data_IF_167984501316
#
_entry.id   IF_167984501316
#
_cell.length_a   1.000
_cell.length_b   1.000
_cell.length_c   1.000
_cell.angle_alpha   90.00
_cell.angle_beta   90.00
_cell.angle_gamma   90.00
#
_symmetry.space_group_name_H-M   'P 1'
#
loop_
_entity.id
_entity.type
_entity.pdbx_description
1 polymer ?
#
# COMPACT_ATOMS: atom_id res chain seq x y z
N UNK A 1 -16.98 -2.82 12.57
CA UNK A 1 -17.35 -3.85 13.75
C UNK A 1 -16.71 -5.13 13.97
N UNK A 2 -15.64 -5.43 14.39
CA UNK A 2 -15.38 -7.37 14.61
C UNK A 2 -16.05 -7.29 15.78
N UNK A 3 -17.19 -9.02 14.94
CA UNK A 3 -17.70 -9.15 15.95
C UNK A 3 -17.11 -10.24 16.61
N UNK A 4 -17.43 -9.64 18.30
CA UNK A 4 -16.48 -10.40 19.56
C UNK A 4 -17.08 -11.40 20.02
N UNK A 5 -17.99 -12.17 19.35
CA UNK A 5 -18.93 -13.65 20.54
C UNK A 5 -19.35 -14.96 19.18
N UNK A 6 -18.55 -14.83 18.21
CA UNK A 6 -19.02 -16.38 17.75
C UNK A 6 -19.02 -17.53 18.01
N UNK A 7 -17.87 -17.51 19.68
CA UNK A 7 -17.72 -18.60 20.07
C UNK A 7 -19.21 -18.95 20.99
N UNK A 8 -19.88 -17.96 21.62
CA UNK A 8 -21.17 -18.50 21.96
C UNK A 8 -22.08 -19.18 21.18
N UNK A 9 -22.25 -19.27 20.75
CA UNK A 9 -23.71 -19.62 19.34
C UNK A 9 -23.35 -20.75 18.59
N UNK A 10 -22.98 -21.73 18.96
CA UNK A 10 -23.76 -23.04 18.24
C UNK A 10 -24.70 -23.82 19.24
N UNK A 11 -26.23 -23.79 18.43
CA UNK A 11 -27.36 -24.74 19.00
C UNK A 11 -26.35 -25.91 18.96
N UNK A 12 -26.88 -26.47 20.69
CA UNK A 12 -26.82 -27.81 21.20
C UNK A 12 -27.77 -28.18 20.14
N UNK A 13 -27.54 -28.96 19.50
CA UNK A 13 -28.60 -30.29 19.09
C UNK A 13 -28.70 -31.10 20.27
N UNK A 14 -29.41 -31.36 20.83
CA UNK A 14 -30.26 -32.43 21.56
C UNK A 14 -30.48 -33.69 21.14
N UNK A 15 -29.57 -34.66 21.99
CA UNK A 15 -29.71 -35.78 21.83
C UNK A 15 -29.61 -36.53 23.56
N UNK A 16 -30.28 -37.43 23.59
CA UNK A 16 -31.03 -37.32 25.36
C UNK A 16 -29.96 -38.55 26.22
N UNK A 17 -29.42 -38.69 27.19
CA UNK A 17 -28.54 -39.30 27.97
C UNK A 17 -28.93 -40.72 27.90
N UNK A 18 -27.67 -41.89 27.72
CA UNK A 18 -27.18 -43.00 28.61
C UNK A 18 -25.90 -43.11 28.82
N UNK A 19 -26.08 -43.35 29.74
CA UNK A 19 -24.31 -43.77 30.41
C UNK A 19 -24.43 -44.96 29.96
N UNK A 20 -22.83 -45.69 30.15
CA UNK A 20 -22.73 -46.84 31.07
C UNK A 20 -21.47 -46.54 31.55
N UNK A 21 -21.15 -47.02 32.94
CA UNK A 21 -19.82 -46.72 33.41
C UNK A 21 -18.85 -48.08 32.86
N UNK A 22 -17.68 -47.12 33.40
CA UNK A 22 -16.55 -47.72 32.64
C UNK A 22 -15.69 -47.37 34.13
N UNK A 23 -14.65 -48.43 34.68
CA UNK A 23 -14.20 -48.19 36.10
C UNK A 23 -12.47 -47.56 35.72
N UNK A 24 -12.51 -47.08 36.70
CA UNK A 24 -10.90 -46.20 36.97
C UNK A 24 -10.16 -47.51 37.12
N UNK A 25 -8.86 -47.72 36.37
CA UNK A 25 -7.79 -48.39 36.83
C UNK A 25 -6.34 -47.91 36.66
N UNK A 26 -5.39 -48.19 37.55
CA UNK A 26 -4.36 -47.20 37.55
C UNK A 26 -3.22 -48.08 36.82
N UNK A 27 -2.81 -47.59 35.43
CA UNK A 27 -1.37 -47.28 35.56
C UNK A 27 -0.88 -46.53 34.81
N UNK A 28 -0.04 -45.88 34.33
CA UNK A 28 0.14 -44.90 33.79
C UNK A 28 1.16 -44.35 32.43
N UNK A 29 0.37 -44.26 30.97
CA UNK A 29 1.08 -43.87 30.12
C UNK A 29 1.16 -42.55 30.01
N UNK A 30 2.59 -42.40 28.86
CA UNK A 30 3.68 -41.21 28.69
C UNK A 30 2.74 -39.78 27.65
N UNK A 31 2.56 -38.87 28.67
CA UNK A 31 2.55 -37.58 27.65
C UNK A 31 2.46 -37.99 25.74
N UNK A 32 0.78 -37.78 25.94
CA UNK A 32 0.06 -37.21 24.67
C UNK A 32 0.41 -35.19 24.40
N UNK A 33 1.76 -34.99 23.42
CA UNK A 33 1.90 -33.92 23.36
C UNK A 33 0.71 -33.71 22.24
N UNK A 34 -0.09 -32.08 22.44
CA UNK A 34 -1.09 -31.81 21.38
C UNK A 34 -0.41 -31.46 20.30
N UNK A 35 -1.04 -31.76 18.98
CA UNK A 35 -0.54 -31.79 17.91
C UNK A 35 -0.22 -30.62 17.29
N UNK A 36 0.78 -30.43 17.05
CA UNK A 36 1.22 -28.82 16.41
C UNK A 36 1.31 -28.98 14.90
N UNK A 37 0.66 -28.51 14.24
CA UNK A 37 -0.18 -29.00 13.19
C UNK A 37 1.14 -27.49 12.77
N UNK A 38 2.41 -27.95 12.51
CA UNK A 38 3.66 -26.99 11.93
C UNK A 38 3.79 -28.43 10.37
N UNK A 39 2.60 -27.28 9.52
CA UNK A 39 3.37 -28.14 8.43
C UNK A 39 4.81 -27.14 7.72
N UNK A 40 5.33 -27.53 7.51
CA UNK A 40 6.17 -27.23 6.94
C UNK A 40 6.54 -26.56 6.07
N UNK A 41 5.88 -25.16 6.09
CA UNK A 41 5.84 -23.88 4.91
C UNK A 41 7.25 -23.77 4.76
N UNK A 42 8.11 -24.19 3.96
CA UNK A 42 9.09 -23.39 3.33
C UNK A 42 8.86 -21.94 2.95
N UNK A 43 9.11 -21.09 3.46
CA UNK A 43 9.40 -19.24 3.44
C UNK A 43 9.66 -19.58 1.93
N UNK A 44 8.93 -19.13 0.91
CA UNK A 44 9.14 -19.18 -0.69
C UNK A 44 9.57 -17.99 -0.59
N UNK A 45 10.86 -17.70 -0.99
CA UNK A 45 11.76 -16.51 -0.96
C UNK A 45 10.79 -16.03 -2.14
N UNK A 46 9.91 -14.70 -2.32
CA UNK A 46 9.63 -13.43 -3.20
C UNK A 46 10.76 -13.04 -4.17
N UNK A 47 10.45 -13.65 -4.74
CA UNK A 47 11.33 -13.31 -6.15
C UNK A 47 11.06 -12.56 -7.51
N UNK A 48 11.59 -11.41 -7.83
CA UNK A 48 11.78 -11.10 -9.34
C UNK A 48 11.19 -11.78 -10.27
N UNK A 49 10.28 -11.36 -11.42
CA UNK A 49 10.54 -11.88 -12.65
C UNK A 49 12.20 -11.84 -13.26
N UNK A 50 12.15 -12.99 -14.35
CA UNK A 50 13.39 -12.95 -15.07
C UNK A 50 14.07 -11.17 -15.85
N UNK A 51 15.44 -11.24 -15.56
CA UNK A 51 15.85 -10.09 -15.66
C UNK A 51 15.46 -9.25 -16.93
N UNK A 52 15.51 -9.74 -18.08
CA UNK A 52 14.64 -9.37 -19.23
C UNK A 52 13.33 -9.29 -19.14
N UNK A 53 12.60 -9.61 -18.53
CA UNK A 53 10.67 -9.21 -18.23
C UNK A 53 10.74 -7.90 -17.04
N UNK A 54 11.88 -7.89 -16.59
CA UNK A 54 11.80 -6.59 -15.38
C UNK A 54 12.71 -5.51 -16.49
N UNK A 55 13.57 -5.92 -17.22
CA UNK A 55 13.74 -4.75 -17.84
C UNK A 55 12.94 -4.60 -18.95
N UNK A 56 12.19 -4.82 -19.97
CA UNK A 56 11.33 -4.84 -20.54
C UNK A 56 10.56 -4.00 -19.72
N UNK A 57 9.60 -3.91 -18.28
CA UNK A 57 8.76 -3.43 -17.92
C UNK A 57 9.24 -1.93 -17.63
N UNK A 58 10.61 -1.78 -16.94
CA UNK A 58 11.21 -0.52 -16.73
C UNK A 58 11.24 0.19 -18.06
N UNK A 59 10.89 -0.24 -19.30
CA UNK A 59 11.51 0.62 -20.70
C UNK A 59 10.25 0.76 -20.90
N UNK A 60 9.13 -0.02 -20.97
CA UNK A 60 7.66 0.12 -20.75
C UNK A 60 7.19 1.32 -20.29
N UNK A 61 7.31 1.60 -19.06
CA UNK A 61 6.46 2.48 -18.01
C UNK A 61 7.97 3.79 -17.56
N UNK A 62 8.97 3.94 -18.63
CA UNK A 62 10.18 4.63 -18.80
C UNK A 62 10.61 5.18 -17.10
N UNK A 63 10.93 4.18 -16.22
CA UNK A 63 11.27 4.11 -15.20
C UNK A 63 12.40 4.44 -14.77
N UNK A 64 13.64 4.28 -15.24
CA UNK A 64 14.56 4.61 -15.81
C UNK A 64 14.98 6.48 -15.86
N UNK A 65 14.05 6.92 -16.15
CA UNK A 65 13.71 8.37 -16.17
C UNK A 65 13.05 8.80 -15.26
N UNK A 66 11.78 8.26 -14.64
CA UNK A 66 10.84 8.56 -13.66
C UNK A 66 11.92 8.63 -12.27
N UNK A 67 12.14 7.53 -11.74
CA UNK A 67 13.68 7.31 -10.67
C UNK A 67 14.49 8.04 -10.89
N UNK A 68 15.02 9.08 -11.85
CA UNK A 68 15.82 10.07 -12.29
C UNK A 68 15.75 10.83 -11.77
N UNK A 69 13.98 11.51 -11.94
CA UNK A 69 13.22 12.81 -11.24
C UNK A 69 13.09 11.93 -9.51
N UNK A 70 12.74 10.88 -9.38
CA UNK A 70 12.40 11.11 -7.86
C UNK A 70 14.05 10.98 -7.30
N UNK A 71 14.99 10.31 -7.57
CA UNK A 71 16.17 10.59 -6.85
C UNK A 71 17.11 12.29 -7.00
N UNK A 72 16.52 12.76 -7.49
CA UNK A 72 17.29 14.18 -8.05
C UNK A 72 16.75 15.39 -6.49
N UNK A 73 17.16 15.13 -5.50
CA UNK A 73 17.75 16.55 -4.22
C UNK A 73 17.14 17.58 -4.79
N UNK A 74 16.34 18.15 -5.36
CA UNK A 74 16.14 19.46 -6.03
C UNK A 74 16.30 20.37 -4.56
N UNK A 75 15.44 20.09 -3.18
CA UNK A 75 15.60 20.51 -1.84
C UNK A 75 16.34 20.37 -0.53
N UNK A 76 17.50 19.90 -0.98
CA UNK A 76 18.07 19.24 -0.08
C UNK A 76 17.65 19.37 1.95
N UNK A 77 17.42 20.33 1.93
CA UNK A 77 17.19 20.61 3.50
C UNK A 77 15.15 20.27 3.53
N UNK A 78 14.56 19.58 2.60
CA UNK A 78 13.19 19.37 2.88
C UNK A 78 13.56 17.49 2.85
N UNK A 79 13.38 17.16 3.96
CA UNK A 79 13.67 15.89 4.21
C UNK A 79 12.10 14.81 3.94
N UNK A 80 11.59 15.36 3.50
CA UNK A 80 10.07 14.69 3.01
C UNK A 80 10.17 15.15 1.66
N UNK A 81 11.19 15.50 0.58
CA UNK A 81 11.26 15.92 -0.48
C UNK A 81 11.04 13.64 -1.08
N UNK A 82 12.19 12.99 -1.06
CA UNK A 82 12.35 11.77 -1.23
C UNK A 82 10.77 10.94 -1.19
N UNK A 83 9.62 11.11 -0.54
CA UNK A 83 8.58 10.83 -0.22
C UNK A 83 7.20 11.67 -1.02
N UNK A 84 7.65 12.71 -0.94
CA UNK A 84 6.16 13.59 -1.31
C UNK A 84 6.06 14.11 -2.54
N UNK A 85 7.78 14.13 -3.42
CA UNK A 85 8.18 13.95 -4.99
C UNK A 85 7.51 13.00 -5.47
N UNK A 86 7.59 12.28 -5.15
CA UNK A 86 7.26 10.89 -6.20
C UNK A 86 5.83 10.56 -5.79
N UNK A 87 4.97 11.08 -4.64
CA UNK A 87 3.91 11.11 -4.46
C UNK A 87 2.69 12.19 -5.38
N UNK A 88 2.99 13.38 -5.64
CA UNK A 88 3.00 14.46 -6.57
C UNK A 88 2.97 14.40 -7.56
N UNK A 89 3.70 13.68 -8.03
CA UNK A 89 4.07 13.16 -9.58
C UNK A 89 2.72 11.94 -9.57
N UNK A 90 2.81 11.37 -8.92
CA UNK A 90 1.34 9.98 -8.93
C UNK A 90 0.22 10.96 -9.09
N UNK A 91 0.06 11.69 -8.39
CA UNK A 91 -1.23 12.53 -8.76
C UNK A 91 -0.95 12.99 -9.97
N UNK A 92 -0.26 13.93 -10.30
CA UNK A 92 -0.06 14.50 -11.62
C UNK A 92 -0.15 13.74 -12.71
N UNK A 93 0.11 12.22 -12.66
CA UNK A 93 -0.09 10.95 -13.41
C UNK A 93 -1.61 10.74 -13.09
N UNK A 94 -1.62 10.80 -12.36
CA UNK A 94 -3.64 10.72 -12.42
C UNK A 94 -4.63 12.10 -13.05
N UNK A 95 -3.73 13.32 -12.82
CA UNK A 95 -4.35 14.09 -13.90
C UNK A 95 -4.38 14.13 -14.86
N UNK A 96 -2.85 13.59 -15.81
CA UNK A 96 -2.93 12.98 -17.11
C UNK A 96 -4.57 12.37 -17.37
N UNK A 97 -4.16 11.05 -16.73
CA UNK A 97 -5.14 9.92 -16.39
C UNK A 97 -6.63 10.47 -16.63
N UNK A 98 -7.07 11.18 -15.89
CA UNK A 98 -8.32 11.66 -15.55
C UNK A 98 -8.70 12.42 -17.63
N UNK A 99 -7.48 13.37 -17.86
CA UNK A 99 -7.83 13.59 -18.91
C UNK A 99 -7.89 12.90 -20.26
N UNK A 100 -7.27 11.41 -20.12
CA UNK A 100 -6.99 10.30 -21.20
C UNK A 100 -8.51 10.24 -20.92
N UNK A 101 -8.91 9.71 -20.21
CA UNK A 101 -9.74 8.89 -19.88
C UNK A 101 -11.63 9.44 -20.30
N UNK A 102 -11.63 11.05 -20.17
CA UNK A 102 -12.07 12.33 -20.44
C UNK A 102 -12.11 12.74 -22.63
N UNK A 103 -11.14 12.32 -22.67
CA UNK A 103 -10.85 12.24 -24.29
C UNK A 103 -11.24 10.66 -25.11
N UNK A 104 -11.40 9.67 -24.31
CA UNK A 104 -11.89 8.62 -25.14
C UNK A 104 -12.77 8.82 -25.71
N UNK A 105 -13.27 8.54 -26.93
CA UNK A 105 -14.60 8.77 -27.27
C UNK A 105 -14.84 7.67 -27.95
N UNK A 106 -14.70 5.90 -27.45
CA UNK A 106 -15.41 4.96 -27.92
C UNK A 106 -16.44 4.78 -26.73
N UNK A 107 -17.52 4.43 -27.49
CA UNK A 107 -18.88 4.60 -26.44
C UNK A 107 -19.10 3.41 -25.33
N UNK A 108 -18.53 3.77 -24.46
CA UNK A 108 -18.59 3.17 -23.12
C UNK A 108 -19.71 3.37 -22.60
N UNK A 109 -20.30 2.14 -21.90
CA UNK A 109 -21.92 2.52 -21.24
C UNK A 109 -21.56 2.68 -19.77
N UNK A 110 -20.17 2.66 -19.46
CA UNK A 110 -19.23 2.45 -17.86
C UNK A 110 -18.55 3.92 -17.57
N UNK A 111 -19.01 4.94 -18.76
CA UNK A 111 -17.85 6.23 -18.50
C UNK A 111 -17.96 6.89 -17.32
N UNK A 112 -18.97 6.65 -16.79
CA UNK A 112 -19.68 7.80 -15.39
C UNK A 112 -18.52 7.17 -14.35
N UNK A 113 -18.55 5.92 -14.77
CA UNK A 113 -17.65 5.07 -13.60
C UNK A 113 -16.38 5.21 -13.53
N UNK A 114 -15.94 5.29 -14.85
CA UNK A 114 -14.44 5.84 -14.99
C UNK A 114 -14.09 7.05 -14.34
N UNK A 115 -14.86 7.72 -14.86
CA UNK A 115 -14.78 9.30 -14.20
C UNK A 115 -14.97 8.95 -12.44
N UNK A 116 -15.93 8.32 -12.07
CA UNK A 116 -15.73 8.04 -10.13
C UNK A 116 -14.65 7.57 -9.84
N UNK A 117 -13.99 6.63 -10.71
CA UNK A 117 -12.91 6.13 -9.90
C UNK A 117 -11.94 7.02 -9.70
N UNK A 118 -11.25 7.60 -11.06
CA UNK A 118 -10.30 8.34 -11.15
C UNK A 118 -10.36 9.36 -10.41
N UNK A 119 -11.54 9.88 -9.98
CA UNK A 119 -11.49 11.29 -9.18
C UNK A 119 -11.62 10.60 -7.57
N UNK A 120 -11.98 9.12 -7.38
CA UNK A 120 -11.65 9.08 -5.95
C UNK A 120 -10.29 8.72 -5.76
N UNK A 121 -9.70 7.91 -7.07
CA UNK A 121 -8.53 7.65 -6.68
C UNK A 121 -7.58 9.04 -6.73
N UNK A 122 -7.86 10.49 -7.09
CA UNK A 122 -7.02 11.86 -7.10
C UNK A 122 -7.54 11.68 -5.48
N UNK A 123 -8.43 11.75 -5.08
CA UNK A 123 -9.11 12.13 -4.03
C UNK A 123 -7.77 11.34 -2.30
N UNK A 124 -8.00 10.25 -2.62
CA UNK A 124 -7.22 8.94 -1.55
C UNK A 124 -5.29 9.63 -1.70
N UNK A 125 -5.62 9.58 -3.11
CA UNK A 125 -3.88 10.45 -2.84
C UNK A 125 -3.65 11.81 -2.56
N UNK A 126 -4.78 12.52 -2.35
CA UNK A 126 -4.35 13.80 -1.94
C UNK A 126 -4.35 13.89 -0.07
N UNK A 127 -5.53 13.22 -0.05
CA UNK A 127 -5.53 12.32 1.48
C UNK A 127 -4.43 11.78 2.30
N UNK A 128 -3.76 11.08 1.59
CA UNK A 128 -2.28 10.48 2.15
C UNK A 128 -1.63 11.66 1.87
N UNK A 129 -1.22 12.16 0.66
CA UNK A 129 -0.34 13.73 0.72
C UNK A 129 -0.75 14.12 2.01
N UNK A 130 -1.75 15.11 1.87
CA UNK A 130 -2.18 15.64 3.03
C UNK A 130 -1.29 15.02 4.46
N UNK A 131 -1.57 14.11 5.07
CA UNK A 131 -1.35 12.75 6.07
C UNK A 131 0.16 13.46 6.04
N UNK A 132 0.79 13.19 4.86
CA UNK A 132 2.10 13.21 4.92
C UNK A 132 2.80 14.33 5.41
N UNK A 133 2.15 15.31 4.58
CA UNK A 133 2.61 17.07 4.86
C UNK A 133 2.07 17.14 6.14
N UNK A 134 0.87 16.92 6.91
CA UNK A 134 0.71 17.20 8.62
C UNK A 134 1.52 17.00 9.23
N UNK A 135 2.35 15.47 9.06
CA UNK A 135 3.17 14.94 9.91
C UNK A 135 4.13 15.41 10.04
N UNK A 136 4.94 16.13 9.28
CA UNK A 136 5.96 17.05 9.02
C UNK A 136 5.73 17.93 9.88
N UNK A 137 4.95 19.22 10.44
CA UNK A 137 4.54 19.78 11.07
C UNK A 137 4.90 19.55 12.77
N UNK A 138 4.55 18.56 13.02
CA UNK A 138 4.59 18.04 14.69
C UNK A 138 5.97 17.35 14.75
N UNK A 139 6.83 17.32 13.52
CA UNK A 139 8.17 16.87 14.29
C UNK A 139 9.25 18.04 13.61
N UNK A 140 9.66 18.51 14.81
CA UNK A 140 10.79 19.42 14.83
C UNK A 140 12.04 19.11 14.06
N UNK A 141 12.44 17.86 14.39
CA UNK A 141 13.52 17.61 13.32
C UNK A 141 13.40 17.26 11.75
N UNK A 142 12.26 16.79 11.10
CA UNK A 142 12.11 17.07 9.69
C UNK A 142 11.65 18.13 9.33
N UNK A 143 10.96 19.21 10.08
CA UNK A 143 10.76 20.40 9.92
C UNK A 143 12.18 21.37 8.94
N UNK A 144 11.81 20.58 7.54
CA UNK A 144 12.76 21.34 6.41
C UNK A 144 11.97 22.45 6.10
N UNK A 145 12.98 23.21 5.25
CA UNK A 145 11.76 24.51 5.02
C UNK A 145 11.48 24.21 3.55
N UNK A 146 10.49 23.37 3.04
CA UNK A 146 9.37 23.24 2.32
C UNK A 146 9.23 23.70 1.28
N UNK A 147 9.86 23.92 -0.09
CA UNK A 147 9.15 25.11 -1.10
C UNK A 147 8.63 25.74 -1.33
N UNK A 148 7.94 26.65 -0.99
CA UNK A 148 6.68 27.53 -0.76
C UNK A 148 7.25 28.96 -0.91
N UNK A 149 5.68 29.53 -1.63
CA UNK A 149 5.71 30.83 -1.96
C UNK A 149 5.15 31.58 -0.84
N UNK A 150 4.93 32.78 -0.30
CA UNK A 150 4.08 33.36 0.54
C UNK A 150 3.49 34.32 -0.11
N UNK A 151 2.08 34.26 -0.05
CA UNK A 151 1.23 35.35 -0.47
C UNK A 151 1.28 36.24 -0.13
N UNK A 152 1.48 36.61 0.81
CA UNK A 152 1.68 37.53 1.73
C UNK A 152 2.08 39.41 1.23
N UNK A 153 3.06 38.82 0.64
CA UNK A 153 4.53 39.45 0.13
C UNK A 153 4.22 40.85 -1.09
N UNK A 154 3.03 39.71 -1.96
CA UNK A 154 3.20 40.83 -3.62
C UNK A 154 1.53 41.07 -3.23
N UNK A 155 2.04 42.84 -3.09
CA UNK A 155 0.88 43.52 -3.43
C UNK A 155 -0.02 43.27 -5.19
N UNK A 156 0.47 42.21 -5.71
CA UNK A 156 0.17 41.68 -6.93
C UNK A 156 -1.00 40.53 -6.42
N UNK A 157 -2.76 40.39 -7.05
CA UNK A 157 -3.46 39.86 -6.74
C UNK A 157 -3.07 38.33 -7.68
N UNK A 158 -2.54 37.89 -7.72
CA UNK A 158 -2.01 36.87 -8.83
C UNK A 158 -1.76 35.96 -7.70
N UNK A 159 -2.51 35.08 -7.40
CA UNK A 159 -2.14 33.83 -6.73
C UNK A 159 -1.33 32.92 -7.91
N UNK A 160 -0.35 32.56 -6.68
CA UNK A 160 0.67 32.02 -7.41
C UNK A 160 0.52 30.30 -7.72
N UNK A 161 -0.12 29.61 -8.67
CA UNK A 161 -1.11 28.69 -9.13
C UNK A 161 0.14 27.49 -9.98
N UNK A 162 0.01 26.38 -10.05
CA UNK A 162 1.11 26.14 -11.20
C UNK A 162 0.52 26.57 -12.66
N UNK A 163 1.42 26.41 -13.26
CA UNK A 163 0.46 26.62 -14.73
C UNK A 163 1.25 25.53 -15.60
N UNK A 164 2.19 24.61 -15.04
CA UNK A 164 2.29 23.70 -15.92
C UNK A 164 1.47 22.18 -15.35
N UNK A 165 0.41 22.57 -14.25
CA UNK A 165 -0.25 20.82 -14.10
C UNK A 165 -1.48 20.88 -14.76
N UNK A 166 -1.61 19.53 -14.92
CA UNK A 166 -3.20 19.57 -15.79
C UNK A 166 -4.58 19.50 -14.95
N UNK A 167 -3.87 19.75 -13.58
CA UNK A 167 -5.77 19.94 -12.81
C UNK A 167 -6.28 21.52 -13.22
N UNK A 168 -5.61 22.53 -12.98
CA UNK A 168 -6.01 23.61 -13.16
C UNK A 168 -6.68 23.82 -14.69
N UNK A 169 -6.18 23.49 -15.51
CA UNK A 169 -6.54 23.43 -17.54
C UNK A 169 -7.64 22.33 -17.20
N UNK A 170 -7.68 20.98 -16.62
CA UNK A 170 -8.99 20.33 -16.30
C UNK A 170 -10.29 20.92 -16.15
N UNK A 171 -10.07 21.80 -15.24
CA UNK A 171 -11.01 22.55 -14.61
C UNK A 171 -11.69 23.62 -15.56
N UNK A 172 -10.68 23.87 -16.66
CA UNK A 172 -11.30 25.01 -17.51
C UNK A 172 -12.28 24.34 -18.51
N UNK A 173 -11.81 23.31 -19.08
CA UNK A 173 -12.40 22.45 -19.85
C UNK A 173 -13.92 21.67 -19.72
N UNK A 174 -15.02 22.16 -20.18
CA UNK A 174 -15.96 21.66 -20.40
C UNK A 174 -16.64 20.49 -19.94
N UNK A 175 -15.97 19.33 -20.31
CA UNK A 175 -16.36 18.08 -20.10
C UNK A 175 -15.65 17.49 -18.93
N UNK A 176 -14.63 18.32 -18.42
CA UNK A 176 -13.62 17.61 -16.94
C UNK A 176 -13.94 18.43 -15.75
N UNK A 177 -14.69 19.94 -16.60
CA UNK A 177 -14.80 20.44 -14.85
C UNK A 177 -15.54 20.31 -13.82
N UNK A 178 -16.11 19.82 -13.89
CA UNK A 178 -16.89 19.43 -12.73
C UNK A 178 -16.20 18.33 -12.03
N UNK A 179 -15.41 17.60 -12.39
CA UNK A 179 -14.57 16.60 -11.38
C UNK A 179 -13.21 17.36 -11.00
N UNK A 180 -13.01 17.64 -11.95
CA UNK A 180 -11.27 19.13 -11.41
C UNK A 180 -11.96 20.21 -10.64
N UNK A 181 -13.16 20.75 -10.45
CA UNK A 181 -13.60 21.26 -9.35
C UNK A 181 -14.02 20.71 -7.62
N UNK A 182 -14.57 19.34 -8.01
CA UNK A 182 -14.64 18.68 -6.74
C UNK A 182 -12.98 18.08 -6.18
N UNK A 183 -11.81 17.45 -7.39
CA UNK A 183 -10.48 17.64 -6.86
C UNK A 183 -10.02 18.79 -6.44
N UNK A 184 -10.21 20.01 -6.74
CA UNK A 184 -9.77 20.79 -5.97
C UNK A 184 -10.41 21.29 -4.70
N UNK A 185 -11.53 20.85 -4.47
CA UNK A 185 -12.24 21.16 -3.04
C UNK A 185 -11.48 20.45 -1.91
N UNK A 186 -11.36 18.92 -2.96
CA UNK A 186 -10.47 17.78 -1.92
C UNK A 186 -9.65 18.34 -1.50
N UNK A 187 -8.70 18.69 -2.43
CA UNK A 187 -7.80 19.71 -2.11
C UNK A 187 -7.97 20.63 -1.03
N UNK A 188 -8.39 21.65 -1.33
CA UNK A 188 -8.64 22.32 0.02
C UNK A 188 -9.34 22.23 1.26
N UNK A 189 -9.76 20.94 1.54
CA UNK A 189 -10.66 20.49 2.66
C UNK A 189 -9.62 19.50 3.58
N UNK A 190 -8.87 18.51 2.39
CA UNK A 190 -7.46 17.79 2.74
C UNK A 190 -6.17 18.33 3.89
N UNK A 191 -6.33 19.86 2.97
CA UNK A 191 -4.67 20.20 3.05
C UNK A 191 -5.40 20.87 4.20
N UNK A 192 -6.51 21.41 4.90
CA UNK A 192 -6.76 23.05 6.10
C UNK A 192 -5.75 22.11 7.16
N UNK A 193 -5.50 20.90 7.79
CA UNK A 193 -4.30 20.76 8.81
C UNK A 193 -3.21 21.49 8.26
N UNK A 194 -2.86 21.05 7.34
CA UNK A 194 -1.12 21.13 6.83
C UNK A 194 -1.23 22.72 6.83
N UNK A 195 0.18 23.03 6.67
CA UNK A 195 1.01 23.97 7.09
C UNK A 195 1.35 24.72 5.86
N UNK A 196 0.73 24.45 4.58
CA UNK A 196 0.46 25.20 3.47
C UNK A 196 -0.15 24.14 2.35
N UNK A 197 -0.64 24.58 1.44
CA UNK A 197 -1.47 23.94 0.40
C UNK A 197 -0.54 23.47 -1.12
N UNK A 198 -0.80 23.16 -1.98
CA UNK A 198 -0.64 22.15 -3.06
C UNK A 198 -0.82 23.47 -3.94
N UNK A 199 -1.10 24.87 -4.15
CA UNK A 199 -0.47 25.11 -5.12
C UNK A 199 -1.50 25.13 -6.52
N UNK A 200 -2.09 24.28 -6.80
CA UNK A 200 -2.80 23.60 -7.77
C UNK A 200 -4.06 24.23 -8.67
N UNK A 201 -4.52 25.38 -7.89
CA UNK A 201 -5.71 26.35 -8.26
C UNK A 201 -6.74 26.14 -7.11
N UNK A 202 -6.64 25.90 -6.16
CA UNK A 202 -7.67 25.07 -5.08
C UNK A 202 -8.53 27.15 -4.41
N UNK A 203 -8.99 27.24 -3.33
CA UNK A 203 -9.47 28.11 -3.44
C UNK A 203 -8.91 28.90 -2.58
N UNK A 204 -8.21 28.10 -1.29
CA UNK A 204 -7.24 28.51 -0.33
C UNK A 204 -7.78 29.66 0.66
N UNK A 205 -9.10 29.31 1.21
CA UNK A 205 -9.63 29.97 1.87
C UNK A 205 -8.96 30.49 2.95
N UNK A 206 -7.96 29.45 3.76
CA UNK A 206 -6.97 29.82 4.70
C UNK A 206 -5.78 30.90 4.58
N UNK A 207 -5.77 30.99 3.11
CA UNK A 207 -4.42 32.02 3.02
C UNK A 207 -3.49 31.59 3.28
N UNK A 208 -2.90 30.96 3.27
CA UNK A 208 -1.62 29.67 3.33
C UNK A 208 -0.98 29.74 2.52
N UNK A 209 0.62 29.29 2.49
CA UNK A 209 1.80 29.52 1.45
C UNK A 209 1.43 28.35 0.67
N UNK A 210 1.51 28.46 -0.49
CA UNK A 210 1.31 27.99 -1.73
C UNK A 210 2.64 26.97 -1.63
N UNK A 211 2.34 25.60 -2.24
CA UNK A 211 3.46 24.87 -2.43
C UNK A 211 4.24 25.05 -3.81
N UNK A 212 5.58 25.26 -4.20
CA UNK A 212 5.95 25.41 -5.60
C UNK A 212 5.59 24.13 -6.57
N UNK A 213 4.45 23.83 -6.71
CA UNK A 213 4.14 21.99 -7.32
C UNK A 213 5.12 22.65 -8.04
N UNK A 214 5.20 23.12 -9.42
CA UNK A 214 5.88 23.13 -10.66
C UNK A 214 7.59 22.98 -10.34
N UNK A 215 8.03 23.47 -9.62
CA UNK A 215 9.86 22.90 -9.16
C UNK A 215 9.88 21.46 -8.38
N UNK A 216 8.85 20.88 -7.62
CA UNK A 216 8.68 19.90 -6.65
C UNK A 216 8.49 18.75 -7.75
N UNK A 217 6.91 18.81 -8.04
CA UNK A 217 6.53 17.63 -9.26
C UNK A 217 7.29 17.68 -10.63
N UNK A 218 7.18 18.91 -10.53
CA UNK A 218 8.19 18.73 -12.53
C UNK A 218 7.10 18.40 -13.21
N UNK A 219 5.83 19.00 -13.53
CA UNK A 219 4.59 18.25 -14.59
C UNK A 219 5.06 18.24 -15.96
N UNK A 220 5.98 19.18 -16.43
CA UNK A 220 6.39 18.78 -17.60
C UNK A 220 7.33 17.83 -17.88
N UNK A 221 7.99 17.57 -17.19
CA UNK A 221 8.92 16.23 -17.32
C UNK A 221 8.07 14.98 -16.95
N UNK A 222 7.30 15.10 -16.39
CA UNK A 222 6.23 13.93 -15.74
C UNK A 222 5.65 13.65 -17.36
N UNK A 223 4.50 14.70 -17.69
CA UNK A 223 4.04 14.38 -19.18
C UNK A 223 4.86 14.22 -20.48
N UNK A 224 5.96 14.44 -20.27
CA UNK A 224 6.87 14.03 -21.29
C UNK A 224 7.44 12.54 -21.27
N UNK A 225 7.09 12.09 -20.05
CA UNK A 225 6.89 10.32 -20.21
C UNK A 225 5.92 9.47 -20.33
N UNK A 226 4.52 10.36 -20.67
CA UNK A 226 3.41 9.79 -21.00
C UNK A 226 3.36 8.59 -22.47
N UNK A 227 4.67 9.07 -23.37
CA UNK A 227 4.35 8.52 -24.71
C UNK A 227 5.08 7.30 -23.93
N UNK A 228 4.64 6.19 -24.55
CA UNK A 228 5.29 4.85 -24.28
C UNK A 228 5.99 4.38 -25.41
N UNK A 229 7.56 3.48 -25.36
CA UNK A 229 8.24 3.24 -26.83
C UNK A 229 7.36 2.06 -27.75
N UNK A 230 6.13 1.89 -27.43
CA UNK A 230 5.42 1.20 -28.25
C UNK A 230 3.92 2.16 -28.83
N UNK A 231 4.19 2.98 -28.86
CA UNK A 231 3.10 4.29 -29.08
C UNK A 231 3.14 3.67 -30.92
N UNK A 232 4.15 4.10 -31.57
CA UNK A 232 4.42 4.05 -32.72
C UNK A 232 3.75 2.48 -33.18
N UNK A 233 3.62 1.21 -32.87
CA UNK A 233 3.67 -0.03 -32.75
C UNK A 233 1.84 -0.32 -32.36
N UNK A 234 1.51 0.08 -31.24
CA UNK A 234 0.50 -0.01 -30.44
C UNK A 234 -0.61 0.83 -30.84
N UNK A 235 -1.61 1.00 -31.79
CA UNK A 235 -3.18 1.52 -31.29
C UNK A 235 -4.06 0.91 -31.02
N UNK A 236 -3.56 0.97 -29.32
CA UNK A 236 -4.64 0.47 -28.35
C UNK A 236 -4.97 1.94 -26.81
N UNK A 237 -6.06 2.19 -27.59
CA UNK A 237 -6.48 2.74 -26.15
C UNK A 237 -6.33 2.67 -24.68
N UNK A 238 -5.97 1.21 -24.44
CA UNK A 238 -6.49 0.44 -22.95
C UNK A 238 -4.57 0.89 -22.53
N UNK A 239 -3.81 1.01 -24.34
CA UNK A 239 -2.15 0.78 -23.51
C UNK A 239 -2.06 2.10 -22.94
N UNK A 240 -2.65 3.49 -22.67
CA UNK A 240 -2.39 4.48 -21.70
C UNK A 240 -3.03 4.62 -20.69
N UNK A 241 -4.05 3.60 -20.49
CA UNK A 241 -4.73 3.52 -19.58
C UNK A 241 -3.80 2.51 -18.01
N UNK A 242 -3.19 1.13 -19.28
CA UNK A 242 -2.13 0.27 -17.95
C UNK A 242 -0.68 1.16 -17.95
N UNK A 243 -0.12 1.81 -18.99
CA UNK A 243 0.86 2.67 -18.50
C UNK A 243 0.62 3.42 -17.24
N UNK A 244 -0.45 4.69 -17.57
CA UNK A 244 -0.69 5.35 -16.37
C UNK A 244 -0.86 4.68 -14.99
N UNK A 245 -1.54 3.54 -14.71
CA UNK A 245 -1.79 3.05 -13.62
C UNK A 245 -0.38 1.94 -12.97
N UNK A 246 -0.37 1.58 -14.07
CA UNK A 246 1.58 1.26 -13.26
C UNK A 246 2.46 2.64 -12.67
N UNK A 247 2.69 3.93 -14.23
CA UNK A 247 3.56 4.43 -13.44
C UNK A 247 2.87 5.28 -12.31
N UNK A 248 1.56 5.09 -11.53
CA UNK A 248 1.36 5.50 -10.47
C UNK A 248 1.30 4.95 -9.24
N UNK A 249 1.73 3.20 -9.53
CA UNK A 249 1.82 2.30 -8.65
C UNK A 249 3.52 2.25 -8.62
N UNK A 250 4.06 2.52 -9.29
CA UNK A 250 5.61 2.55 -9.25
C UNK A 250 5.94 4.12 -8.12
N UNK A 251 5.64 5.02 -8.79
CA UNK A 251 5.73 5.98 -8.05
C UNK A 251 5.34 6.08 -6.65
N UNK A 252 4.27 5.34 -6.07
CA UNK A 252 3.52 5.08 -4.52
C UNK A 252 4.56 4.06 -3.88
N UNK A 253 5.04 3.23 -4.65
CA UNK A 253 6.07 1.99 -4.38
C UNK A 253 7.32 2.29 -4.04
N UNK A 254 7.80 3.71 -5.13
CA UNK A 254 8.59 4.21 -4.66
C UNK A 254 8.62 5.13 -3.05
N UNK A 255 8.07 5.70 -3.13
CA UNK A 255 7.10 6.56 -1.75
C UNK A 255 7.54 5.72 -0.44
N UNK A 256 6.83 4.39 -1.05
CA UNK A 256 6.79 3.60 0.26
C UNK A 256 7.77 3.12 1.07
N UNK A 257 8.97 2.93 -0.14
CA UNK A 257 10.31 2.12 0.38
C UNK A 257 10.87 3.40 0.78
N UNK A 258 11.08 4.91 0.37
CA UNK A 258 11.55 5.33 1.37
C UNK A 258 10.91 5.98 2.66
N UNK A 259 9.49 5.56 3.12
CA UNK A 259 9.12 5.31 4.45
C UNK A 259 9.62 4.53 5.43
N UNK A 260 9.81 3.24 4.58
CA UNK A 260 10.20 1.71 4.82
C UNK A 260 11.46 2.42 5.60
N UNK A 261 12.44 2.74 4.97
CA UNK A 261 13.70 3.76 5.10
C UNK A 261 13.91 4.44 6.68
N UNK A 262 12.55 4.84 6.56
CA UNK A 262 12.94 6.09 7.45
C UNK A 262 12.04 5.27 8.55
N UNK A 263 11.30 4.31 8.58
CA UNK A 263 11.05 3.94 9.32
C UNK A 263 12.15 2.96 10.31
N UNK A 264 12.62 1.82 9.57
CA UNK A 264 13.97 1.55 9.94
C UNK A 264 14.76 2.11 11.35
N UNK A 265 15.20 3.38 10.59
CA UNK A 265 16.10 4.41 10.92
C UNK A 265 15.31 5.70 12.70
N UNK A 266 13.98 5.41 12.28
CA UNK A 266 13.68 5.82 13.59
C UNK A 266 13.40 4.84 14.46
N UNK A 267 13.14 3.53 13.89
CA UNK A 267 13.34 2.81 15.23
C UNK A 267 14.63 2.54 15.87
N UNK A 268 15.53 2.49 15.20
CA UNK A 268 17.06 2.22 15.52
C UNK A 268 17.09 3.61 16.64
N UNK A 269 16.34 4.77 16.09
CA UNK A 269 16.39 5.62 16.92
C UNK A 269 15.80 5.91 17.85
N UNK A 270 15.43 5.13 18.59
CA UNK A 270 14.23 4.84 19.30
C UNK A 270 12.86 5.83 19.48
N UNK A 271 12.51 6.51 18.40
CA UNK A 271 11.88 7.36 17.73
C UNK A 271 10.10 6.52 17.54
N UNK A 272 9.43 5.91 18.55
CA UNK A 272 8.90 4.61 18.33
C UNK A 272 7.34 5.75 17.56
N UNK A 273 6.45 6.68 18.42
CA UNK A 273 6.26 7.57 17.75
C UNK A 273 6.02 7.99 16.38
N UNK A 274 6.82 8.51 15.46
CA UNK A 274 7.81 8.86 14.29
C UNK A 274 7.22 7.52 13.58
N UNK A 275 8.01 6.35 14.08
CA UNK A 275 7.66 5.01 13.11
C UNK A 275 6.46 4.25 13.38
N UNK A 276 5.38 5.14 14.26
CA UNK A 276 3.93 4.21 14.02
C UNK A 276 3.29 5.47 13.05
N UNK A 277 3.58 6.25 12.97
CA UNK A 277 3.13 7.23 11.81
C UNK A 277 3.45 7.12 10.23
N UNK A 278 4.85 6.80 10.21
CA UNK A 278 5.51 6.31 9.16
C UNK A 278 4.80 5.01 8.85
N UNK A 279 4.55 4.02 9.24
CA UNK A 279 3.58 2.87 9.50
C UNK A 279 2.53 2.60 9.12
N UNK A 280 1.47 3.72 9.26
CA UNK A 280 0.00 3.99 9.24
C UNK A 280 0.33 4.79 7.93
N UNK A 281 1.30 5.73 7.04
CA UNK A 281 1.33 6.22 6.05
C UNK A 281 1.35 4.80 4.64
N UNK A 282 2.59 4.06 5.19
CA UNK A 282 2.88 2.54 4.22
C UNK A 282 1.56 1.82 3.85
N UNK A 283 0.57 1.67 5.37
CA UNK A 283 -0.10 0.98 5.59
C UNK A 283 -1.70 1.36 4.50
N UNK A 284 -1.77 2.41 4.46
CA UNK A 284 -2.28 3.50 3.22
C UNK A 284 -1.76 3.53 2.21
N UNK A 285 -0.81 3.21 1.82
CA UNK A 285 0.11 3.43 0.45
C UNK A 285 -0.62 2.00 0.16
N UNK A 286 -0.07 0.47 0.84
CA UNK A 286 -0.88 -0.69 0.32
C UNK A 286 -2.07 -0.36 0.07
N UNK A 287 -3.09 0.04 0.49
CA UNK A 287 -5.04 0.32 0.15
C UNK A 287 -4.69 0.75 -0.96
N UNK A 288 -4.50 1.69 -0.92
CA UNK A 288 -4.09 2.54 -2.71
C UNK A 288 -3.89 1.95 -3.45
N UNK A 289 -2.82 1.40 -3.26
CA UNK A 289 -2.27 0.26 -4.71
C UNK A 289 -3.15 -0.81 -5.32
N UNK A 290 -3.96 -0.77 -3.93
CA UNK A 290 -5.07 -1.81 -4.51
C UNK A 290 -6.18 -1.07 -5.05
N UNK A 291 -6.66 0.36 -5.07
CA UNK A 291 -7.72 0.89 -5.78
C UNK A 291 -7.07 1.42 -6.77
N UNK A 292 -5.62 1.22 -6.95
CA UNK A 292 -5.15 1.93 -8.18
C UNK A 292 -5.32 0.38 -9.52
N UNK A 293 -4.97 -0.40 -8.84
CA UNK A 293 -4.60 -1.43 -9.91
C UNK A 293 -6.64 -2.21 -10.27
N UNK A 294 -7.27 -1.51 -9.17
CA UNK A 294 -8.92 -1.78 -9.52
C UNK A 294 -8.92 -1.01 -10.56
N UNK A 295 -8.56 0.17 -11.15
CA UNK A 295 -8.92 0.38 -12.29
C UNK A 295 -8.90 -0.92 -13.94
N UNK A 296 -8.25 -1.53 -13.39
CA UNK A 296 -7.77 -2.40 -14.63
C UNK A 296 -9.75 -3.04 -14.87
N UNK A 297 -10.42 -3.28 -13.63
CA UNK A 297 -11.60 -3.89 -13.65
C UNK A 297 -12.73 -2.81 -14.78
N UNK A 298 -12.32 -1.71 -15.37
CA UNK A 298 -12.70 -0.59 -15.93
C UNK A 298 -12.65 -1.10 -17.68
N UNK A 299 -11.30 -1.44 -17.58
CA UNK A 299 -11.12 -1.53 -19.21
C UNK A 299 -12.03 -2.77 -19.98
N UNK A 300 -12.24 -2.44 -21.30
CA UNK A 300 -12.61 -3.55 -22.16
C UNK A 300 -11.76 -4.42 -22.23
N UNK A 301 -12.28 -5.91 -21.81
CA UNK A 301 -11.14 -6.97 -22.03
C UNK A 301 -11.04 -7.67 -23.34
N UNK A 302 -11.58 -7.32 -24.20
CA UNK A 302 -11.11 -7.72 -25.38
C UNK A 302 -10.15 -6.62 -25.96
N UNK A 303 -9.89 -5.73 -25.82
CA UNK A 303 -8.94 -4.34 -25.62
C UNK A 303 -7.94 -4.86 -24.85
N UNK A 304 -8.01 -4.90 -23.79
CA UNK A 304 -6.94 -5.22 -23.19
C UNK A 304 -6.50 -6.88 -23.56
N UNK A 305 -7.05 -8.06 -23.75
CA UNK A 305 -6.42 -8.94 -24.02
C UNK A 305 -5.62 -9.08 -25.43
N UNK A 306 -6.44 -7.98 -26.59
CA UNK A 306 -5.00 -7.74 -27.45
C UNK A 306 -4.40 -6.90 -27.14
N UNK A 307 -4.26 -6.09 -26.12
CA UNK A 307 -2.81 -5.36 -25.99
C UNK A 307 -1.86 -5.95 -25.33
N UNK A 308 -2.31 -7.59 -24.37
CA UNK A 308 -1.26 -8.18 -23.70
C UNK A 308 -0.40 -9.04 -24.86
N UNK A 309 -1.05 -9.02 -25.51
CA UNK A 309 -0.32 -10.13 -26.90
C UNK A 309 0.52 -8.82 -27.71
N UNK A 310 0.11 -7.70 -27.83
CA UNK A 310 0.78 -6.26 -28.88
C UNK A 310 2.27 -5.87 -27.50
N UNK A 311 1.92 -5.98 -26.74
CA UNK A 311 3.46 -5.66 -25.77
C UNK A 311 3.75 -6.81 -25.08
N UNK A 312 3.92 -7.92 -26.60
CA UNK A 312 4.32 -9.12 -25.78
C UNK A 312 4.43 -9.69 -24.31
N UNK A 313 3.42 -9.16 -23.17
CA UNK A 313 3.60 -9.42 -22.04
C UNK A 313 3.15 -11.10 -22.10
N UNK A 314 3.54 -11.67 -22.55
CA UNK A 314 3.75 -13.13 -22.96
C UNK A 314 4.72 -13.38 -22.53
N UNK A 315 4.64 -14.02 -20.86
CA UNK A 315 5.60 -15.27 -20.48
C UNK A 315 6.04 -15.71 -21.67
N UNK A 316 7.52 -15.74 -22.03
CA UNK A 316 8.09 -16.65 -22.94
C UNK A 316 8.16 -18.37 -21.58
N UNK A 317 7.77 -19.20 -23.07
CA UNK A 317 7.33 -20.51 -22.76
C UNK A 317 8.51 -20.93 -21.43
N UNK A 318 7.48 -20.94 -20.23
CA UNK A 318 8.43 -21.71 -19.23
C UNK A 318 8.12 -20.80 -17.88
N UNK A 319 7.40 -19.26 -18.09
CA UNK A 319 7.70 -18.62 -16.91
C UNK A 319 6.13 -18.19 -16.57
N UNK A 320 6.60 -18.36 -14.96
CA UNK A 320 5.13 -18.20 -14.05
C UNK A 320 4.68 -17.08 -13.32
N UNK A 321 5.69 -15.81 -12.83
CA UNK A 321 5.61 -15.29 -12.81
C UNK A 321 4.72 -14.34 -12.59
N UNK A 322 3.60 -13.69 -12.12
CA UNK A 322 2.81 -12.62 -12.37
C UNK A 322 3.15 -11.18 -12.51
N UNK A 323 2.39 -10.86 -13.32
CA UNK A 323 2.69 -9.51 -13.98
C UNK A 323 3.82 -7.79 -13.05
N UNK A 324 2.78 -8.19 -11.58
CA UNK A 324 3.34 -7.11 -11.15
C UNK A 324 4.48 -7.70 -10.34
N UNK A 325 5.36 -8.66 -10.44
CA UNK A 325 6.75 -9.06 -10.49
C UNK A 325 7.71 -8.56 -11.22
N UNK A 326 7.42 -8.17 -12.37
CA UNK A 326 8.11 -7.17 -12.82
C UNK A 326 8.86 -6.13 -12.66
N UNK A 327 7.87 -5.56 -11.29
CA UNK A 327 8.17 -4.54 -10.43
C UNK A 327 9.37 -5.27 -9.49
N UNK A 328 10.90 -4.48 -10.11
CA UNK A 328 11.51 -5.29 -8.86
C UNK A 328 11.16 -3.98 -7.64
N UNK A 329 10.96 -3.02 -7.47
CA UNK A 329 11.02 -2.06 -6.43
C UNK A 329 9.38 -2.98 -5.61
N UNK A 330 8.70 -3.13 -6.44
CA UNK A 330 7.39 -3.87 -5.92
C UNK A 330 7.70 -4.83 -4.88
N UNK A 331 8.23 -6.03 -5.08
CA UNK A 331 9.33 -7.35 -4.44
C UNK A 331 10.16 -6.59 -3.15
N UNK A 332 11.02 -5.64 -3.41
CA UNK A 332 11.70 -5.22 -2.66
C UNK A 332 11.15 -5.13 -1.60
N UNK A 333 10.17 -3.75 -1.89
CA UNK A 333 8.84 -3.16 -0.41
C UNK A 333 8.38 -4.44 -0.05
N UNK A 334 8.04 -5.17 -0.69
CA UNK A 334 7.44 -6.28 0.16
C UNK A 334 8.20 -7.08 1.21
N UNK A 335 9.69 -7.21 0.66
CA UNK A 335 10.38 -7.64 1.42
C UNK A 335 10.91 -6.81 3.03
N UNK A 336 11.23 -5.95 2.42
CA UNK A 336 11.29 -5.09 3.59
C UNK A 336 10.22 -4.89 4.83
N UNK A 337 8.56 -4.94 4.26
CA UNK A 337 7.76 -5.18 5.09
C UNK A 337 7.40 -6.30 5.62
N UNK A 338 8.29 -7.24 5.13
CA UNK A 338 7.91 -8.60 5.67
C UNK A 338 9.31 -8.90 6.90
N UNK A 339 10.09 -8.38 6.72
CA UNK A 339 11.57 -7.92 7.27
C UNK A 339 11.61 -7.21 8.83
N UNK A 340 10.19 -6.09 8.70
CA UNK A 340 9.90 -5.75 9.71
C UNK A 340 9.57 -6.09 10.86
N UNK A 341 9.52 -7.52 11.05
CA UNK A 341 9.31 -8.52 12.00
C UNK A 341 10.38 -8.49 12.83
N UNK A 342 12.00 -8.37 11.99
CA UNK A 342 13.00 -8.48 12.46
C UNK A 342 13.45 -7.18 13.79
N UNK A 343 12.58 -6.51 13.41
CA UNK A 343 12.70 -5.22 14.58
C UNK A 343 12.08 -5.34 15.92
N UNK A 344 10.99 -6.46 15.69
CA UNK A 344 9.95 -6.72 17.01
C UNK A 344 11.14 -7.26 18.61
N UNK A 345 11.95 -7.86 18.73
CA UNK A 345 12.58 -8.14 19.79
C UNK A 345 13.37 -6.46 20.13
N UNK A 346 14.00 -5.68 19.44
CA UNK A 346 14.39 -4.68 19.53
C UNK A 346 13.71 -3.94 20.19
N UNK A 347 12.10 -3.44 19.20
CA UNK A 347 10.95 -2.66 20.35
C UNK A 347 11.14 -3.19 21.48
N UNK A 348 10.47 -4.66 21.78
CA UNK A 348 10.00 -5.11 23.01
C UNK A 348 11.58 -5.15 24.27
N UNK A 349 12.09 -5.08 23.64
CA UNK A 349 13.74 -4.74 24.20
C UNK A 349 14.11 -6.31 25.09
N UNK A 350 13.57 -7.39 24.05
CA UNK A 350 14.06 -8.99 24.68
C UNK A 350 15.16 -9.17 23.67
N UNK A 351 16.06 -9.70 24.33
CA UNK A 351 16.96 -10.74 23.42
C UNK A 351 16.29 -11.86 22.49
N UNK A 352 16.83 -11.99 21.01
CA UNK A 352 16.16 -12.92 20.22
C UNK A 352 16.58 -14.19 20.64
N UNK A 353 15.61 -14.98 20.77
CA UNK A 353 15.81 -16.51 20.51
C UNK A 353 15.66 -16.92 19.41
N UNK A 354 16.33 -17.45 18.91
CA UNK A 354 16.59 -18.08 17.03
C UNK A 354 15.53 -19.06 17.13
N UNK A 355 14.56 -19.59 17.99
CA UNK A 355 13.24 -19.84 17.83
C UNK A 355 12.19 -19.27 17.47
N UNK A 356 11.87 -17.99 18.30
CA UNK A 356 10.59 -17.09 18.27
C UNK A 356 10.45 -17.80 19.51
N UNK A 357 11.09 -17.45 20.85
CA UNK A 357 10.62 -18.26 21.60
C UNK A 357 9.14 -17.55 22.53
N UNK A 358 8.68 -17.99 23.81
CA UNK A 358 7.67 -17.69 24.49
C UNK A 358 8.07 -16.30 25.31
N UNK A 359 9.48 -15.85 25.41
CA UNK A 359 9.62 -14.69 25.90
C UNK A 359 9.81 -12.96 25.15
N UNK A 360 9.31 -13.21 23.51
CA UNK A 360 8.70 -12.15 22.88
C UNK A 360 7.16 -12.25 23.39
N UNK A 361 6.19 -13.20 23.32
CA UNK A 361 5.19 -13.46 23.42
C UNK A 361 4.90 -13.08 24.95
N UNK A 362 5.64 -13.56 26.05
CA UNK A 362 5.31 -12.95 27.85
C UNK A 362 5.59 -11.10 27.84
N UNK A 363 6.58 -10.83 27.03
CA UNK A 363 7.51 -8.90 26.90
C UNK A 363 6.26 -8.39 26.07
N UNK A 364 5.30 -8.71 24.87
CA UNK A 364 4.25 -8.13 24.09
C UNK A 364 2.63 -8.44 24.93
N UNK A 365 2.90 -9.33 26.01
CA UNK A 365 1.85 -9.13 27.10
C UNK A 365 2.01 -8.13 28.53
N UNK A 366 2.97 -8.21 28.77
CA UNK A 366 3.31 -7.25 29.67
C UNK A 366 2.77 -5.64 28.48
N UNK A 367 3.66 -5.71 27.85
CA UNK A 367 3.37 -4.36 27.36
C UNK A 367 1.43 -4.15 26.74
N UNK A 368 1.31 -4.52 26.61
CA UNK A 368 -0.42 -4.51 26.26
C UNK A 368 -1.24 -4.25 27.15
N UNK A 369 -0.63 -4.89 28.59
CA UNK A 369 -1.25 -4.71 30.17
C UNK A 369 -0.36 -3.13 30.72
N UNK A 370 0.43 -2.63 30.36
CA UNK A 370 0.88 -1.78 31.13
C UNK A 370 0.46 -0.62 30.80
N UNK A 371 0.01 0.45 32.10
CA UNK A 371 -0.53 1.42 32.45
C UNK A 371 0.27 2.71 31.82
N UNK A 372 1.53 2.47 31.30
CA UNK A 372 2.34 3.62 31.35
C UNK A 372 2.00 4.16 30.26
N UNK A 373 2.13 5.68 29.74
CA UNK A 373 2.18 6.12 29.06
C UNK A 373 2.83 6.28 27.54
N UNK A 374 4.23 6.03 28.33
CA UNK A 374 5.90 6.16 26.87
C UNK A 374 5.91 4.27 26.11
N UNK A 375 4.58 3.44 26.87
CA UNK A 375 4.90 2.17 26.17
C UNK A 375 3.47 2.15 24.91
N UNK A 376 2.69 3.12 25.13
CA UNK A 376 1.54 3.39 24.16
C UNK A 376 2.43 3.46 22.64
N UNK A 377 3.44 3.79 22.60
CA UNK A 377 3.94 4.74 21.42
C UNK A 377 4.44 2.84 20.52
N UNK A 378 5.36 2.01 21.42
CA UNK A 378 6.00 0.57 21.09
C UNK A 378 4.48 -0.08 20.56
N UNK A 379 3.28 -0.32 21.47
CA UNK A 379 1.89 -1.09 20.80
C UNK A 379 1.70 -0.13 19.58
N UNK A 380 1.30 1.11 19.30
CA UNK A 380 0.90 1.07 18.71
C UNK A 380 1.67 0.94 17.24
N UNK A 381 2.89 1.02 17.27
CA UNK A 381 4.14 1.06 16.53
C UNK A 381 3.73 -0.84 16.06
N UNK A 382 3.70 -1.61 16.61
CA UNK A 382 3.61 -2.91 16.81
C UNK A 382 2.22 -3.37 15.84
N UNK A 383 1.19 -2.64 16.26
CA UNK A 383 -0.24 -2.53 15.52
C UNK A 383 -0.12 -2.42 14.29
N UNK A 384 0.80 -1.32 14.38
CA UNK A 384 0.53 -0.72 12.88
C UNK A 384 1.71 -1.81 11.84
N UNK A 385 2.96 -1.91 12.11
CA UNK A 385 3.50 -2.82 11.38
C UNK A 385 2.56 -4.30 11.49
N UNK A 386 1.93 -5.09 12.11
CA UNK A 386 0.68 -6.04 11.64
C UNK A 386 -0.53 -5.14 10.44
N UNK A 387 -0.59 -3.79 10.70
CA UNK A 387 -1.43 -3.19 9.76
C UNK A 387 -1.20 -3.11 8.39
N UNK A 388 0.43 -3.02 8.24
CA UNK A 388 1.22 -3.34 7.35
C UNK A 388 0.82 -4.31 6.74
N UNK A 389 0.77 -5.26 6.94
CA UNK A 389 1.02 -6.82 6.69
C UNK A 389 -0.33 -7.15 6.26
N UNK A 390 -1.18 -6.89 7.27
CA UNK A 390 -2.64 -7.12 6.68
C UNK A 390 -3.22 -6.34 5.22
N UNK A 391 -2.84 -5.12 5.51
CA UNK A 391 -2.49 -4.13 4.11
C UNK A 391 -1.84 -4.79 2.51
N UNK A 392 -1.27 -5.06 2.93
CA UNK A 392 -0.14 -5.99 1.56
C UNK A 392 -0.52 -7.52 1.43
N UNK A 393 -0.59 -8.21 2.24
CA UNK A 393 -1.72 -9.32 2.01
C UNK A 393 -2.95 -9.65 1.11
N UNK A 394 -4.09 -8.11 1.20
CA UNK A 394 -5.13 -7.55 0.82
C UNK A 394 -5.07 -7.10 -0.45
N UNK A 395 -3.41 -6.14 -0.48
CA UNK A 395 -3.54 -6.06 -1.73
C UNK A 395 -3.35 -7.28 -3.15
N UNK A 396 -1.94 -8.32 -2.68
CA UNK A 396 -1.90 -9.39 -2.97
C UNK A 396 -3.35 -10.35 -3.61
N UNK A 397 -3.87 -10.64 -2.46
CA UNK A 397 -5.14 -11.10 -3.05
C UNK A 397 -5.92 -10.23 -3.71
N UNK A 398 -5.97 -9.63 -3.55
CA UNK A 398 -6.41 -8.40 -4.51
C UNK A 398 -6.39 -8.10 -5.95
N UNK A 399 -5.08 -8.12 -6.21
CA UNK A 399 -5.05 -8.10 -7.50
C UNK A 399 -4.80 -9.70 -8.23
N UNK A 400 -4.66 -10.71 -6.88
CA UNK A 400 -5.26 -11.62 -8.06
C UNK A 400 -6.74 -12.41 -8.67
N UNK A 401 -7.52 -11.72 -7.88
CA UNK A 401 -8.95 -11.29 -8.25
C UNK A 401 -8.98 -10.56 -9.74
N UNK A 402 -8.38 -9.10 -9.80
CA UNK A 402 -8.15 -8.89 -10.80
C UNK A 402 -7.83 -9.38 -12.19
N UNK A 403 -6.64 -10.36 -11.82
CA UNK A 403 -6.11 -10.60 -12.99
C UNK A 403 -6.88 -11.72 -13.20
N UNK A 404 -7.73 -12.27 -12.25
CA UNK A 404 -9.16 -13.45 -12.88
C UNK A 404 -10.26 -12.86 -13.73
N UNK A 405 -10.66 -11.59 -12.86
CA UNK A 405 -11.67 -10.71 -13.84
C UNK A 405 -11.21 -10.47 -15.41
N UNK A 406 -10.00 -9.91 -15.61
CA UNK A 406 -9.38 -8.93 -16.64
C UNK A 406 -8.94 -10.14 -17.87
N UNK A 407 -7.99 -11.41 -17.26
CA UNK A 407 -7.32 -12.22 -17.90
C UNK A 407 -8.03 -13.51 -17.84
N UNK A 408 -8.72 -13.97 -17.15
CA UNK A 408 -9.46 -15.49 -16.67
C UNK A 408 -8.67 -15.83 -15.92
N UNK A 409 -9.47 -17.02 -15.05
CA UNK A 409 -8.93 -17.88 -13.70
C UNK A 409 -7.46 -18.49 -14.05
N UNK A 410 -7.74 -19.03 -15.30
CA UNK A 410 -6.78 -19.98 -16.02
C UNK A 410 -4.96 -19.20 -15.94
N UNK A 411 -5.07 -17.67 -16.10
CA UNK A 411 -4.18 -17.14 -16.32
C UNK A 411 -3.66 -16.59 -14.99
N UNK A 412 -4.73 -15.95 -13.76
CA UNK A 412 -4.10 -15.77 -12.66
C UNK A 412 -4.42 -17.35 -11.61
N UNK A 413 -3.80 -18.17 -11.82
CA UNK A 413 -3.44 -19.51 -11.76
C UNK A 413 -2.20 -19.73 -12.36
N UNK A 414 -1.27 -19.08 -13.06
CA UNK A 414 -0.45 -19.14 -13.89
C UNK A 414 -0.32 -20.36 -14.84
N UNK A 415 -1.47 -20.59 -15.45
CA UNK A 415 -1.60 -21.27 -16.36
C UNK A 415 -1.60 -22.60 -16.06
N UNK A 416 -1.45 -22.80 -15.08
CA UNK A 416 -1.39 -24.87 -14.24
C UNK A 416 -2.02 -25.86 -14.80
N UNK A 417 -3.09 -25.69 -15.91
CA UNK A 417 -3.76 -26.91 -16.00
C UNK A 417 -2.88 -28.00 -16.12
N UNK A 418 -3.37 -29.09 -14.72
CA UNK A 418 -2.80 -30.29 -14.63
C UNK A 418 -1.81 -30.68 -14.37
N UNK A 419 -1.13 -29.68 -13.34
CA UNK A 419 0.28 -30.06 -12.74
C UNK A 419 -0.65 -30.07 -11.02
N UNK A 420 -0.05 -31.00 -10.19
CA UNK A 420 -0.35 -30.92 -9.32
C UNK A 420 -0.53 -29.98 -8.19
N UNK A 421 -1.45 -29.95 -7.10
CA UNK A 421 -1.95 -28.44 -6.20
C UNK A 421 -0.70 -27.92 -5.41
N UNK A 422 0.22 -28.80 -4.93
CA UNK A 422 1.16 -28.86 -3.97
C UNK A 422 1.81 -27.41 -3.75
N UNK A 423 2.00 -26.62 -5.16
CA UNK A 423 2.58 -25.46 -5.07
C UNK A 423 2.09 -24.85 -5.54
N UNK A 424 1.52 -23.74 -4.35
CA UNK A 424 0.94 -22.51 -5.03
C UNK A 424 1.30 -21.54 -5.90
N UNK A 425 0.67 -20.65 -6.72
CA UNK A 425 1.02 -19.87 -7.51
C UNK A 425 1.86 -18.44 -6.84
N UNK A 426 3.06 -17.94 -7.03
CA UNK A 426 3.13 -16.84 -6.46
C UNK A 426 2.75 -15.97 -5.63
N UNK A 427 1.77 -15.43 -6.12
CA UNK A 427 0.52 -14.61 -5.78
C UNK A 427 0.12 -15.24 -4.67
N UNK A 428 -0.46 -16.70 -4.43
CA UNK A 428 -1.39 -17.10 -3.53
C UNK A 428 -0.57 -17.78 -2.21
N UNK A 429 0.85 -17.83 -2.55
CA UNK A 429 1.96 -17.99 -1.59
C UNK A 429 2.49 -16.86 -0.40
N UNK A 430 1.81 -15.26 -1.03
CA UNK A 430 2.33 -13.67 -0.49
C UNK A 430 0.87 -14.22 0.93
N UNK A 431 -0.28 -14.27 -0.19
CA UNK A 431 -1.32 -14.13 1.07
C UNK A 431 -1.45 -15.13 1.70
N UNK A 432 -1.10 -16.57 1.54
CA UNK A 432 -1.45 -17.59 2.67
C UNK A 432 -0.39 -17.85 3.37
N UNK A 433 0.85 -17.36 3.60
CA UNK A 433 1.74 -16.97 4.25
C UNK A 433 1.23 -16.77 5.71
N UNK A 434 1.94 -17.68 6.64
CA UNK A 434 1.27 -17.37 8.02
C UNK A 434 1.23 -16.47 8.31
N UNK A 435 1.30 -15.56 9.61
CA UNK A 435 1.44 -14.29 9.85
C UNK A 435 3.07 -14.07 9.88
N UNK A 436 3.78 -12.73 10.24
CA UNK A 436 5.02 -12.29 10.22
C UNK A 436 5.20 -11.96 11.84
N UNK A 437 3.84 -12.29 12.32
CA UNK A 437 3.95 -11.25 13.88
C UNK A 437 3.28 -12.46 14.73
N UNK A 438 3.93 -13.69 14.72
CA UNK A 438 3.01 -14.87 15.44
C UNK A 438 2.96 -15.12 17.12
N UNK A 439 4.71 -14.12 17.50
CA UNK A 439 4.66 -13.86 19.19
C UNK A 439 3.38 -12.83 19.59
N UNK A 440 2.98 -12.08 18.61
CA UNK A 440 2.04 -10.52 18.89
C UNK A 440 0.59 -10.97 19.42
N UNK A 441 0.57 -12.41 18.10
CA UNK A 441 -0.68 -12.60 18.11
C UNK A 441 -1.54 -13.37 19.05
N UNK A 442 -0.64 -14.15 19.31
CA UNK A 442 -0.68 -15.35 20.07
C UNK A 442 -0.60 -14.27 21.53
N UNK A 443 0.33 -13.48 21.80
CA UNK A 443 0.03 -12.89 22.99
C UNK A 443 -1.31 -12.29 23.23
N UNK A 444 -2.00 -11.30 22.16
CA UNK A 444 -3.55 -11.17 22.42
C UNK A 444 -4.28 -12.14 22.83
N UNK A 445 -4.19 -13.35 22.47
CA UNK A 445 -5.27 -14.96 22.33
C UNK A 445 -5.19 -14.70 23.58
N UNK A 446 -3.73 -14.83 24.22
CA UNK A 446 -3.70 -15.11 25.48
C UNK A 446 -3.80 -14.67 26.43
N UNK A 447 -4.29 -12.98 26.43
CA UNK A 447 -4.29 -11.87 27.46
C UNK A 447 -6.32 -12.47 27.01
N UNK A 448 -6.83 -12.68 26.16
CA UNK A 448 -7.68 -12.82 25.93
C UNK A 448 -8.45 -13.63 26.64
N UNK A 449 -7.71 -14.72 26.44
CA UNK A 449 -8.21 -15.94 27.86
C UNK A 449 -7.92 -15.84 28.91
N UNK A 450 -6.72 -14.94 29.47
CA UNK A 450 -6.70 -14.34 30.98
C UNK A 450 -7.93 -13.86 31.39
N UNK A 451 -8.42 -13.02 30.51
CA UNK A 451 -9.71 -11.95 31.18
C UNK A 451 -11.12 -12.46 31.00
N UNK A 452 -10.85 -13.68 30.24
CA UNK A 452 -12.35 -14.74 30.23
C UNK A 452 -12.34 -15.42 31.55
N UNK A 453 -10.97 -15.41 31.94
CA UNK A 453 -11.19 -16.91 32.85
C UNK A 453 -10.48 -15.82 34.42
N UNK A 454 -11.28 -14.69 34.62
CA UNK A 454 -10.57 -13.66 35.59
C UNK A 454 -10.67 -14.10 37.08
N UNK A 455 -9.81 -15.03 37.36
CA UNK A 455 -9.68 -15.58 38.85
C UNK A 455 -8.00 -15.12 39.30
N UNK A 456 -7.20 -14.95 38.23
CA UNK A 456 -6.04 -15.13 38.03
C UNK A 456 -5.20 -13.30 37.71
N UNK A 457 -5.33 -12.44 39.23
CA UNK A 457 -4.50 -11.46 38.65
C UNK A 457 -2.95 -11.68 38.50
N UNK A 458 -1.98 -11.17 37.72
CA UNK A 458 -0.93 -11.20 37.28
C UNK A 458 -0.47 -9.73 37.85
N UNK A 459 0.19 -9.43 39.10
CA UNK A 459 0.34 -8.22 39.96
C UNK A 459 2.06 -8.13 39.62
#
# INVERSE_FOLDING_TARGET
>A
MVDLHWKSKMPTSELSPKTPKLSLSDKPSPRGSLPSLQLPFRATEISAAAPPLCAAYDHYLRLPELRKLWNSRDFPNWANEPIVKPALQALEITFRFLSTVFSDLRPYSNRREWNRRVESLATRQIEIIAMLCEDEEHNPSTRGTSPTADLSISHCKSRSYSEASMLPRLATWYKSKDVAQRILHSVECQMMRCPYTLGLGEPNLSGKPSLRYDAVCRPNEVHALQTTPYDDRVENYENHAVHATHQIVEAWIHASRKLLERISDAIEGRRFEKAAEDCYAVERIWKLLAEVEDVHLMMDPGDFLRLKNQLSVKSSSGETASFCFRSKELVEVTKMCRDLRHSVPEILEVEVDPKGGPRIQEAAMKLYVAEKKSEFEKVHLLQAMQGIEAAMKRFFYGYKQVLAVVMGSSEANGNRVGLSCDAGDSLTQIFLEPTYFPSLDAAKTFLGYLWDNSDIKWV
#
